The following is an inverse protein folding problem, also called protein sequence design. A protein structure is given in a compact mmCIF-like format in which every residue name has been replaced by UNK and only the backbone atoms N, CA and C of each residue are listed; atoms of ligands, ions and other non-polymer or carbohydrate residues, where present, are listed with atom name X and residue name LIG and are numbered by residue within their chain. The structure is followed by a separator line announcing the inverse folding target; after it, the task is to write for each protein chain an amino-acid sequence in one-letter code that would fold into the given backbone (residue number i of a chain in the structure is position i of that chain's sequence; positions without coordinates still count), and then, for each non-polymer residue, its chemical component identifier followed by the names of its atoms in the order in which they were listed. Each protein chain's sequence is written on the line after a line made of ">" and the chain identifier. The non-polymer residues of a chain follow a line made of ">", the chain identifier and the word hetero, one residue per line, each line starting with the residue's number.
data_IF_214961452453
#
_entry.id   IF_214961452453
#
_cell.length_a   1.000
_cell.length_b   1.000
_cell.length_c   1.000
_cell.angle_alpha   90.00
_cell.angle_beta   90.00
_cell.angle_gamma   90.00
#
_symmetry.space_group_name_H-M   'P 1'
#
loop_
_entity.id
_entity.type
_entity.pdbx_description
1 polymer ?
#
# COMPACT_ATOMS: atom_id res chain seq x y z
N UNK A 1 -6.17 -45.92 4.07
CA UNK A 1 -5.48 -45.39 3.62
C UNK A 1 -5.12 -44.55 5.13
N UNK A 2 -3.88 -44.57 5.52
CA UNK A 2 -3.43 -43.38 6.75
C UNK A 2 -3.47 -41.59 5.78
N UNK A 3 -4.11 -41.30 6.62
CA UNK A 3 -3.85 -39.82 6.01
C UNK A 3 -2.64 -39.54 7.12
N UNK A 4 -1.79 -38.85 6.36
CA UNK A 4 -0.56 -38.40 6.12
C UNK A 4 -0.68 -37.68 7.38
N UNK A 5 -0.51 -37.45 8.36
CA UNK A 5 -0.19 -36.34 9.58
C UNK A 5 -0.49 -35.14 8.70
N UNK A 6 -1.52 -33.81 8.28
CA UNK A 6 -1.32 -32.67 7.80
C UNK A 6 0.07 -32.02 8.58
N UNK A 7 0.96 -31.86 7.35
CA UNK A 7 2.26 -31.05 8.19
C UNK A 7 1.54 -29.76 8.25
N UNK A 8 2.06 -28.99 9.93
CA UNK A 8 1.53 -28.14 10.54
C UNK A 8 2.22 -26.77 9.76
N UNK A 9 1.40 -25.99 9.29
CA UNK A 9 2.18 -24.88 8.36
C UNK A 9 2.87 -23.72 9.40
N UNK A 10 4.23 -23.45 8.74
CA UNK A 10 5.21 -22.45 9.36
C UNK A 10 5.47 -21.21 8.66
N UNK A 11 4.50 -20.37 8.98
CA UNK A 11 4.24 -18.90 8.39
C UNK A 11 4.97 -17.90 9.13
N UNK A 12 5.56 -16.93 8.71
CA UNK A 12 6.39 -15.78 9.33
C UNK A 12 5.69 -14.97 8.65
N UNK A 13 5.73 -14.02 9.09
CA UNK A 13 5.52 -12.42 9.00
C UNK A 13 6.11 -11.72 9.16
N UNK A 14 7.27 -10.75 8.28
CA UNK A 14 8.40 -10.20 8.19
C UNK A 14 7.83 -8.25 8.53
N UNK A 15 8.31 -7.61 9.41
CA UNK A 15 7.80 -5.81 9.10
C UNK A 15 9.45 -5.36 9.09
N UNK A 16 9.66 -4.84 8.64
CA UNK A 16 10.70 -3.50 8.91
C UNK A 16 10.72 -2.69 9.43
N UNK A 17 11.10 -2.74 10.85
CA UNK A 17 10.16 -1.53 12.01
C UNK A 17 10.86 -0.66 11.52
N UNK A 18 9.87 0.58 11.50
CA UNK A 18 9.84 2.08 11.01
C UNK A 18 10.67 2.79 9.85
N UNK A 19 10.63 1.59 8.73
CA UNK A 19 11.40 1.50 7.72
C UNK A 19 11.74 2.61 7.05
N UNK A 20 11.01 3.62 6.48
CA UNK A 20 11.61 4.74 6.52
C UNK A 20 12.66 5.38 7.30
N UNK A 21 12.02 5.97 8.08
CA UNK A 21 13.16 6.25 9.44
C UNK A 21 14.49 5.74 9.33
N UNK A 22 14.07 3.96 9.58
CA UNK A 22 15.34 3.48 9.24
C UNK A 22 16.61 3.44 8.23
N UNK A 23 15.71 3.55 6.83
CA UNK A 23 16.73 4.12 5.64
C UNK A 23 17.14 5.83 5.88
N UNK A 24 16.65 6.47 6.26
CA UNK A 24 16.82 7.82 6.78
C UNK A 24 17.63 7.68 7.24
N UNK A 25 17.95 6.83 8.49
CA UNK A 25 19.31 7.05 9.72
C UNK A 25 20.39 6.27 8.76
N UNK A 26 20.07 5.14 8.04
CA UNK A 26 21.03 4.48 7.18
C UNK A 26 22.10 5.86 6.07
N UNK A 27 21.18 6.59 5.66
CA UNK A 27 21.77 7.84 4.76
C UNK A 27 22.26 8.92 5.69
N UNK A 28 21.58 9.38 6.90
CA UNK A 28 22.14 10.36 7.88
C UNK A 28 22.51 9.85 9.42
N UNK A 29 23.71 9.24 10.16
CA UNK A 29 23.42 9.02 11.18
C UNK A 29 23.33 9.61 12.25
N UNK A 30 23.71 11.04 11.59
CA UNK A 30 23.14 11.77 12.89
C UNK A 30 21.71 12.00 13.44
N UNK A 31 20.46 11.30 12.53
CA UNK A 31 19.31 11.04 13.04
C UNK A 31 19.19 9.80 14.07
N UNK A 32 20.00 9.14 14.13
CA UNK A 32 20.02 8.42 15.03
C UNK A 32 19.49 8.69 16.87
N UNK A 33 18.19 8.18 17.40
CA UNK A 33 18.06 8.90 18.41
C UNK A 33 16.66 9.69 18.83
N UNK A 34 17.28 10.41 17.54
CA UNK A 34 16.64 11.80 18.04
C UNK A 34 15.15 11.54 16.85
N UNK A 35 14.12 12.69 17.58
CA UNK A 35 12.91 12.71 17.20
C UNK A 35 12.94 13.48 16.16
N UNK A 36 12.01 12.67 14.95
CA UNK A 36 12.48 12.83 13.47
C UNK A 36 11.28 12.00 12.95
N UNK A 37 10.37 12.44 11.33
CA UNK A 37 9.55 12.30 10.91
C UNK A 37 10.04 12.40 9.77
N UNK A 38 9.57 11.13 8.15
CA UNK A 38 9.40 10.93 7.17
C UNK A 38 8.26 11.65 6.39
N UNK A 39 8.01 13.05 5.97
CA UNK A 39 6.76 12.95 5.07
C UNK A 39 6.62 14.45 4.85
N UNK A 40 5.14 14.62 4.59
CA UNK A 40 4.85 15.83 4.05
C UNK A 40 5.60 17.05 4.68
N UNK A 41 5.62 18.45 3.95
CA UNK A 41 5.63 19.84 4.76
C UNK A 41 4.37 20.37 5.57
N UNK A 42 4.74 20.86 6.74
CA UNK A 42 3.66 21.40 7.86
C UNK A 42 3.28 22.52 7.61
N UNK A 43 3.58 23.31 6.47
CA UNK A 43 3.07 24.61 5.92
C UNK A 43 1.98 23.72 5.10
N UNK A 44 2.02 23.11 4.47
CA UNK A 44 0.62 22.57 3.75
C UNK A 44 -0.42 21.15 4.59
N UNK A 45 -0.90 20.52 3.94
CA UNK A 45 -1.52 19.23 3.88
C UNK A 45 -0.36 18.45 4.28
N UNK A 46 0.87 18.39 4.77
CA UNK A 46 1.38 17.15 4.51
C UNK A 46 1.42 16.65 5.88
N UNK A 47 1.26 15.27 5.96
CA UNK A 47 1.08 14.27 6.81
C UNK A 47 2.75 13.16 6.86
N UNK A 48 2.90 12.64 8.11
CA UNK A 48 3.90 11.76 8.67
C UNK A 48 3.50 10.43 7.86
N UNK A 49 4.64 10.22 7.23
CA UNK A 49 4.68 8.98 6.66
C UNK A 49 5.10 8.03 7.47
N UNK A 50 6.31 8.69 8.02
CA UNK A 50 7.18 7.20 9.07
C UNK A 50 7.38 8.49 10.56
N UNK A 51 7.56 7.70 11.38
CA UNK A 51 7.76 8.55 12.27
C UNK A 51 9.04 7.41 13.11
N UNK A 52 10.07 8.42 13.75
CA UNK A 52 10.67 7.46 14.62
C UNK A 52 10.45 7.04 15.76
N UNK A 53 11.29 5.86 16.63
CA UNK A 53 10.39 5.79 17.66
C UNK A 53 10.64 6.78 18.66
N UNK A 54 11.82 7.53 18.73
CA UNK A 54 12.22 8.78 19.78
C UNK A 54 10.81 9.31 19.31
N UNK A 55 10.45 9.89 17.88
CA UNK A 55 9.01 10.67 17.80
C UNK A 55 7.76 10.17 18.33
N UNK A 56 7.54 8.65 18.46
CA UNK A 56 6.71 7.88 18.58
C UNK A 56 6.42 8.31 20.52
N UNK A 57 7.29 8.52 21.04
CA UNK A 57 7.23 8.81 22.70
C UNK A 57 6.19 10.21 22.45
N UNK A 58 6.15 10.64 21.50
CA UNK A 58 5.34 12.34 21.89
C UNK A 58 4.41 11.72 21.19
N UNK A 59 3.39 10.72 20.98
CA UNK A 59 2.32 10.59 20.43
C UNK A 59 2.51 10.47 18.85
N UNK A 60 3.92 10.36 17.78
CA UNK A 60 3.33 11.24 16.86
C UNK A 60 3.75 9.39 16.13
N UNK A 61 2.92 9.44 15.16
CA UNK A 61 2.32 7.98 14.10
C UNK A 61 2.19 9.09 12.98
N UNK A 62 2.04 7.55 11.67
CA UNK A 62 1.55 7.74 10.76
C UNK A 62 0.46 8.09 10.61
N UNK A 63 0.36 8.38 8.91
CA UNK A 63 -1.12 9.40 8.40
C UNK A 63 -0.78 10.70 9.86
N UNK A 64 -0.76 11.03 10.82
CA UNK A 64 -0.77 12.13 11.56
C UNK A 64 -0.66 13.31 10.60
N UNK A 65 -1.34 14.36 10.59
CA UNK A 65 -0.97 15.59 10.06
C UNK A 65 0.35 16.43 10.25
N UNK A 66 1.20 16.95 9.55
CA UNK A 66 2.89 17.37 9.65
C UNK A 66 2.56 18.21 11.10
N UNK A 67 2.13 19.18 10.76
CA UNK A 67 1.34 20.44 12.09
C UNK A 67 1.52 19.76 13.05
N UNK A 68 0.29 18.91 13.18
CA UNK A 68 0.40 18.07 14.51
C UNK A 68 1.10 17.36 14.96
N UNK A 69 2.10 16.88 14.26
CA UNK A 69 3.17 16.44 15.01
C UNK A 69 4.28 17.58 15.25
N UNK A 70 4.68 18.21 15.02
CA UNK A 70 5.64 19.75 15.20
C UNK A 70 4.87 20.45 16.02
N UNK A 71 3.83 20.42 16.77
CA UNK A 71 3.26 21.05 17.69
C UNK A 71 3.27 20.21 18.73
N UNK A 72 3.44 18.57 18.68
CA UNK A 72 3.24 17.57 19.58
C UNK A 72 4.92 18.07 20.57
N UNK A 73 5.65 17.75 19.53
CA UNK A 73 7.41 17.92 19.50
C UNK A 73 8.10 18.82 18.35
N UNK A 74 7.89 20.23 19.32
CA UNK A 74 8.30 21.36 18.74
C UNK A 74 10.17 21.41 18.01
N UNK A 75 10.62 20.37 18.59
CA UNK A 75 12.13 20.29 18.33
C UNK A 75 12.33 18.35 16.90
N UNK A 76 10.66 17.94 16.65
CA UNK A 76 11.01 17.35 15.83
C UNK A 76 11.20 17.77 14.11
N UNK A 77 12.11 17.03 13.89
CA UNK A 77 13.21 17.24 12.24
C UNK A 77 12.14 16.07 11.60
N UNK A 78 12.29 17.11 10.25
CA UNK A 78 11.25 16.91 9.32
C UNK A 78 12.08 16.58 7.69
N UNK A 79 12.22 15.28 7.93
CA UNK A 79 12.88 14.47 6.36
C UNK A 79 12.08 14.43 5.33
N UNK A 80 12.26 15.09 4.49
CA UNK A 80 11.63 14.26 2.81
C UNK A 80 11.90 13.08 2.79
N UNK A 81 11.23 12.68 1.79
CA UNK A 81 10.91 11.08 1.39
C UNK A 81 11.97 10.63 0.20
N UNK A 82 12.90 9.60 0.62
CA UNK A 82 13.80 9.84 -0.83
C UNK A 82 13.24 7.99 -1.43
N UNK A 83 12.35 8.29 -1.57
CA UNK A 83 11.36 6.72 -2.15
C UNK A 83 11.54 5.86 -3.13
N UNK A 84 13.26 6.27 -3.65
CA UNK A 84 13.74 5.55 -5.25
C UNK A 84 14.66 4.62 -3.99
N UNK A 85 15.55 5.03 -2.58
CA UNK A 85 15.95 4.54 -1.95
C UNK A 85 15.41 3.72 -0.87
N UNK A 86 13.89 3.60 -0.87
CA UNK A 86 13.02 2.80 -0.18
C UNK A 86 12.46 1.51 -0.89
N UNK A 87 13.02 2.09 -2.52
CA UNK A 87 12.26 0.79 -3.29
C UNK A 87 13.54 0.22 -3.12
N UNK A 88 14.29 0.22 -3.55
CA UNK A 88 16.18 -0.15 -3.72
C UNK A 88 16.04 -1.26 -2.67
N UNK A 89 16.05 -0.66 -1.35
CA UNK A 89 16.56 -1.31 -0.01
C UNK A 89 15.35 -2.33 -0.15
N UNK A 90 14.23 -1.85 -0.09
CA UNK A 90 12.79 -3.09 -0.02
C UNK A 90 13.25 -4.07 -0.92
N UNK A 91 13.26 -4.09 -2.43
CA UNK A 91 13.60 -5.03 -3.46
C UNK A 91 15.32 -5.93 -3.02
N UNK A 92 15.87 -5.27 -2.29
CA UNK A 92 17.49 -6.33 -1.91
C UNK A 92 16.82 -7.16 -0.34
N UNK A 93 15.59 -6.72 0.04
CA UNK A 93 15.58 -7.35 1.24
C UNK A 93 14.24 -8.99 0.75
N UNK A 94 13.57 -8.18 -0.64
CA UNK A 94 12.81 -9.56 -0.85
C UNK A 94 13.38 -10.30 -1.47
N UNK A 95 14.54 -10.19 -2.52
CA UNK A 95 15.42 -11.03 -2.81
C UNK A 95 16.23 -11.70 -1.77
N UNK A 96 16.66 -11.19 -0.91
CA UNK A 96 17.40 -11.94 0.23
C UNK A 96 16.12 -12.87 0.61
N UNK A 97 15.38 -12.41 1.26
CA UNK A 97 14.08 -13.25 1.43
C UNK A 97 13.81 -14.58 0.67
N UNK A 98 13.59 -13.95 -0.79
CA UNK A 98 13.09 -15.22 -2.04
C UNK A 98 14.30 -16.34 -1.98
N UNK A 99 15.70 -15.69 -1.89
CA UNK A 99 16.89 -16.99 -1.69
C UNK A 99 16.50 -17.89 -0.83
N UNK A 100 15.58 -17.34 0.43
CA UNK A 100 15.77 -18.76 1.39
C UNK A 100 14.23 -19.44 0.79
N UNK A 101 12.76 -18.98 0.53
CA UNK A 101 11.66 -19.55 0.40
C UNK A 101 11.45 -19.09 -0.90
N UNK A 102 10.61 -19.98 -2.10
CA UNK A 102 10.32 -19.57 -3.53
C UNK A 102 8.71 -19.01 -2.81
N UNK A 103 7.89 -19.18 -1.64
CA UNK A 103 6.44 -18.95 -0.83
C UNK A 103 6.85 -17.48 -0.29
N UNK A 104 6.86 -16.48 -0.70
CA UNK A 104 7.29 -14.97 -0.69
C UNK A 104 6.15 -14.41 -1.01
N UNK A 105 5.30 -13.56 0.11
CA UNK A 105 4.07 -12.49 -0.44
C UNK A 105 4.00 -11.33 0.13
N UNK A 106 4.89 -10.42 -1.07
CA UNK A 106 5.17 -9.14 0.06
C UNK A 106 3.90 -8.12 -0.18
N UNK A 107 3.05 -7.94 0.86
CA UNK A 107 2.63 -7.19 1.13
C UNK A 107 2.09 -5.17 0.84
N UNK A 108 3.35 -5.07 1.81
CA UNK A 108 3.86 -4.02 0.89
C UNK A 108 5.05 -3.69 0.71
N UNK A 109 5.82 -2.50 0.44
CA UNK A 109 6.99 -2.27 0.37
C UNK A 109 8.06 -2.67 1.99
N UNK A 110 7.64 -2.43 2.71
CA UNK A 110 8.25 -3.26 4.10
C UNK A 110 7.92 -4.02 4.72
N UNK A 111 7.06 -4.76 4.38
CA UNK A 111 6.29 -6.32 4.77
C UNK A 111 5.92 -7.66 3.97
N UNK A 112 5.79 -8.72 4.68
CA UNK A 112 6.13 -9.52 3.92
C UNK A 112 5.39 -11.10 4.63
N UNK A 113 4.83 -11.67 3.93
CA UNK A 113 4.93 -13.16 4.74
C UNK A 113 5.54 -14.27 3.41
N UNK A 114 5.91 -15.25 4.53
CA UNK A 114 7.21 -16.30 4.10
C UNK A 114 6.71 -17.84 4.61
N UNK A 115 6.25 -18.15 3.59
CA UNK A 115 5.70 -20.24 3.85
C UNK A 115 6.97 -20.46 3.99
N UNK A 116 7.53 -21.02 4.97
CA UNK A 116 8.73 -21.84 5.70
C UNK A 116 8.37 -23.61 5.99
N UNK A 117 7.08 -24.07 5.51
CA UNK A 117 6.58 -25.30 6.19
C UNK A 117 7.68 -25.97 5.42
N UNK A 118 7.93 -26.19 4.60
CA UNK A 118 9.11 -27.19 3.66
C UNK A 118 10.09 -27.44 4.08
N UNK A 119 10.76 -26.55 5.29
CA UNK A 119 11.86 -25.97 5.41
C UNK A 119 12.15 -26.88 7.22
N UNK A 120 13.48 -27.87 7.04
CA UNK A 120 13.12 -28.98 8.39
C UNK A 120 13.57 -28.11 9.57
N UNK A 121 14.31 -26.19 10.01
CA UNK A 121 14.49 -26.24 10.79
C UNK A 121 12.97 -26.29 11.35
N UNK A 122 12.98 -25.57 12.85
CA UNK A 122 11.95 -24.68 13.53
C UNK A 122 11.73 -22.96 13.21
N UNK A 123 10.63 -22.44 12.88
CA UNK A 123 10.31 -21.47 12.64
C UNK A 123 10.61 -20.56 13.28
N UNK A 124 11.22 -20.41 14.58
CA UNK A 124 12.10 -19.61 15.23
C UNK A 124 13.29 -19.34 14.95
N UNK A 125 14.03 -20.66 14.88
CA UNK A 125 15.42 -20.51 14.24
C UNK A 125 15.56 -19.60 13.05
N UNK A 126 14.47 -20.10 11.82
CA UNK A 126 14.52 -19.40 10.78
C UNK A 126 14.57 -17.82 11.13
N UNK A 127 13.70 -17.53 11.59
CA UNK A 127 12.91 -15.91 12.20
C UNK A 127 14.43 -15.07 12.15
N UNK A 128 15.25 -15.98 13.57
CA UNK A 128 16.55 -15.46 14.12
C UNK A 128 17.57 -15.38 12.82
N UNK A 129 17.47 -16.50 11.98
CA UNK A 129 18.37 -16.08 11.10
C UNK A 129 18.14 -15.27 10.35
N UNK A 130 16.63 -15.21 9.63
CA UNK A 130 16.53 -13.97 8.68
C UNK A 130 17.10 -12.68 9.20
N UNK A 131 16.29 -12.22 10.25
CA UNK A 131 16.55 -11.41 11.07
C UNK A 131 18.10 -10.77 10.97
N UNK A 132 18.87 -11.46 11.62
CA UNK A 132 20.46 -11.84 11.42
C UNK A 132 21.10 -10.84 10.27
N UNK A 133 20.42 -11.88 9.14
CA UNK A 133 21.07 -11.49 7.89
C UNK A 133 20.69 -10.48 7.21
N UNK A 134 19.21 -9.83 7.69
CA UNK A 134 18.87 -8.51 7.03
C UNK A 134 19.44 -7.15 7.55
N UNK A 135 20.05 -7.60 8.96
CA UNK A 135 21.04 -6.52 9.96
C UNK A 135 22.12 -6.71 9.56
N UNK A 136 22.38 -7.71 9.00
CA UNK A 136 24.31 -7.56 8.80
C UNK A 136 24.58 -6.64 7.72
N UNK A 137 23.65 -7.85 6.26
CA UNK A 137 24.15 -7.15 5.40
C UNK A 137 23.36 -5.66 4.38
N UNK A 138 22.30 -5.11 4.97
CA UNK A 138 21.76 -4.04 4.90
C UNK A 138 21.21 -3.12 5.83
N UNK A 139 21.42 -3.54 7.30
CA UNK A 139 21.58 -2.25 8.07
C UNK A 139 19.85 -2.35 9.08
N UNK A 140 19.20 -3.01 8.44
CA UNK A 140 18.04 -2.44 8.37
C UNK A 140 16.93 -3.47 9.64
N UNK A 141 16.68 -2.97 10.70
CA UNK A 141 15.79 -3.18 12.27
C UNK A 141 14.43 -4.20 11.23
N UNK A 142 14.34 -5.05 11.88
CA UNK A 142 13.37 -5.99 11.36
C UNK A 142 12.68 -6.64 12.72
N UNK A 143 10.85 -6.77 12.62
CA UNK A 143 10.84 -7.57 13.38
C UNK A 143 9.28 -8.81 12.61
N UNK A 144 9.52 -10.07 13.40
CA UNK A 144 9.01 -11.18 12.82
C UNK A 144 7.82 -11.98 13.87
N UNK A 145 6.59 -12.24 13.47
CA UNK A 145 5.92 -12.66 13.92
C UNK A 145 5.49 -14.83 13.01
N UNK A 146 5.42 -15.46 14.22
CA UNK A 146 5.75 -16.77 13.38
C UNK A 146 4.47 -17.28 14.16
N UNK A 147 3.46 -18.04 12.89
CA UNK A 147 2.25 -18.95 13.64
C UNK A 147 2.06 -19.85 12.61
N UNK A 148 1.16 -20.64 12.36
CA UNK A 148 0.41 -21.55 11.76
C UNK A 148 -0.47 -21.15 10.31
N UNK A 149 -0.70 -19.57 10.31
CA UNK A 149 -1.35 -19.12 9.40
C UNK A 149 -1.00 -17.31 9.20
N UNK A 150 -1.49 -16.99 8.10
CA UNK A 150 -0.72 -15.49 7.75
C UNK A 150 -1.37 -14.62 8.96
N UNK A 151 -2.52 -14.77 9.50
CA UNK A 151 -3.70 -13.79 10.33
C UNK A 151 -2.55 -13.65 11.55
N UNK A 152 -2.67 -14.93 11.95
CA UNK A 152 -1.53 -14.70 13.48
C UNK A 152 -0.32 -14.02 13.19
N UNK A 153 0.07 -14.98 12.44
CA UNK A 153 1.94 -14.49 12.25
C UNK A 153 1.68 -13.22 12.14
N UNK A 154 0.88 -11.74 11.03
CA UNK A 154 0.70 -10.44 11.50
C UNK A 154 0.37 -9.56 12.45
N UNK A 155 -0.42 -10.89 13.59
CA UNK A 155 -0.81 -10.14 14.59
C UNK A 155 0.13 -10.52 15.83
N UNK A 156 0.98 -11.83 15.54
CA UNK A 156 2.08 -11.76 16.59
C UNK A 156 3.62 -10.94 16.17
N UNK A 157 3.93 -10.04 15.19
CA UNK A 157 4.52 -9.62 15.30
C UNK A 157 4.13 -8.17 15.51
N UNK A 158 2.80 -7.51 15.46
CA UNK A 158 2.16 -6.39 15.82
C UNK A 158 2.39 -6.39 17.76
N UNK A 159 2.02 -7.69 18.55
CA UNK A 159 2.20 -8.03 19.20
C UNK A 159 3.84 -8.01 20.24
N UNK A 160 4.34 -8.58 19.42
CA UNK A 160 5.91 -8.62 19.65
C UNK A 160 6.33 -7.02 19.76
N UNK A 161 5.96 -6.42 18.90
CA UNK A 161 6.64 -4.56 18.63
C UNK A 161 5.91 -3.58 19.85
N UNK A 162 4.39 -4.29 20.14
CA UNK A 162 4.13 -3.58 21.13
C UNK A 162 4.92 -3.82 22.59
N UNK A 163 4.89 -4.72 22.61
CA UNK A 163 5.83 -5.21 24.41
C UNK A 163 7.16 -5.06 24.11
N UNK A 164 7.87 -4.49 23.51
CA UNK A 164 9.08 -4.12 23.03
C UNK A 164 9.08 -2.50 23.65
N UNK A 165 9.56 -2.41 24.97
CA UNK A 165 10.15 -0.90 25.16
C UNK A 165 11.18 -0.58 25.32
N UNK A 166 11.86 -0.34 24.17
CA UNK A 166 12.85 -0.05 23.59
C UNK A 166 13.28 1.41 23.47
N UNK A 167 14.37 1.94 23.69
CA UNK A 167 14.45 3.24 23.31
C UNK A 167 15.02 3.15 22.14
N UNK A 168 14.95 2.25 21.28
CA UNK A 168 15.42 1.82 19.66
C UNK A 168 14.16 1.04 19.06
N UNK A 169 14.69 0.58 17.97
CA UNK A 169 13.67 -0.50 17.06
C UNK A 169 13.88 -1.73 18.25
N UNK A 170 12.40 -2.51 17.79
CA UNK A 170 12.13 -3.52 18.34
C UNK A 170 12.67 -4.69 18.53
N UNK A 171 13.30 -4.73 17.30
CA UNK A 171 13.67 -6.22 16.66
C UNK A 171 12.68 -7.46 17.16
N UNK A 172 11.56 -7.32 17.11
CA UNK A 172 11.02 -8.63 18.26
C UNK A 172 10.68 -9.81 17.21
N UNK A 173 10.77 -10.92 18.02
CA UNK A 173 10.49 -12.33 17.48
C UNK A 173 9.53 -12.81 17.91
N UNK A 174 8.39 -12.64 17.77
CA UNK A 174 7.21 -13.83 18.72
C UNK A 174 6.59 -14.72 18.07
N UNK A 175 6.65 -16.13 18.85
CA UNK A 175 5.95 -16.90 18.67
C UNK A 175 4.63 -17.52 19.11
N UNK A 176 3.75 -18.02 18.19
CA UNK A 176 2.40 -18.24 18.44
C UNK A 176 2.28 -19.61 17.86
N UNK A 177 2.09 -20.58 18.99
CA UNK A 177 2.22 -22.28 18.95
C UNK A 177 1.11 -22.22 17.91
N UNK A 178 1.16 -23.78 17.23
CA UNK A 178 -0.28 -23.84 16.68
C UNK A 178 -1.07 -24.70 17.83
N UNK A 179 -2.56 -24.22 17.36
CA UNK A 179 -3.42 -24.67 18.44
C UNK A 179 -3.54 -23.75 20.05
N UNK A 180 -2.46 -22.93 19.71
CA UNK A 180 -2.48 -21.75 20.48
C UNK A 180 -3.39 -20.48 19.96
N UNK A 181 -3.97 -20.14 18.67
CA UNK A 181 -4.30 -19.35 18.37
C UNK A 181 -5.37 -18.38 18.58
N UNK A 182 -6.58 -19.10 19.18
CA UNK A 182 -7.41 -18.39 19.67
C UNK A 182 -7.28 -17.90 20.89
N UNK A 183 -6.59 -18.69 21.84
CA UNK A 183 -6.22 -18.44 22.87
C UNK A 183 -5.35 -16.58 23.00
N UNK A 184 -4.52 -17.04 21.97
CA UNK A 184 -3.69 -15.65 21.62
C UNK A 184 -4.04 -14.34 21.45
N UNK A 185 -5.32 -14.74 20.45
CA UNK A 185 -6.02 -13.58 20.42
C UNK A 185 -7.53 -13.10 21.08
N UNK A 186 -7.57 -14.08 21.68
CA UNK A 186 -8.62 -13.37 23.16
C UNK A 186 -8.94 -12.48 23.65
N UNK A 187 -7.77 -12.20 24.36
CA UNK A 187 -7.09 -10.85 25.49
C UNK A 187 -7.22 -9.84 24.45
N UNK A 188 -6.55 -9.82 23.30
CA UNK A 188 -6.29 -8.73 22.42
C UNK A 188 -7.69 -7.14 21.98
N UNK A 189 -7.45 -6.05 22.02
CA UNK A 189 -8.34 -5.76 21.56
C UNK A 189 -9.10 -5.76 20.37
N UNK A 190 -10.44 -5.25 19.80
CA UNK A 190 -10.83 -5.86 18.66
C UNK A 190 -9.75 -5.31 17.44
N UNK A 191 -9.84 -4.10 17.97
CA UNK A 191 -8.81 -3.46 16.44
C UNK A 191 -7.15 -4.19 16.29
N UNK A 192 -7.04 -4.78 17.16
CA UNK A 192 -5.85 -5.76 16.86
C UNK A 192 -5.93 -6.72 16.02
N UNK A 193 -6.91 -7.25 15.51
CA UNK A 193 -7.28 -8.23 14.54
C UNK A 193 -7.35 -7.75 13.36
N UNK A 194 -6.59 -8.39 12.63
CA UNK A 194 -6.20 -7.86 10.88
C UNK A 194 -7.26 -7.98 10.45
N UNK A 195 -7.76 -6.58 10.06
CA UNK A 195 -9.21 -6.09 9.06
C UNK A 195 -10.26 -5.20 9.72
N UNK A 196 -9.57 -5.11 10.89
CA UNK A 196 -10.49 -4.50 11.94
C UNK A 196 -9.26 -3.01 12.07
N UNK A 197 -10.06 -1.91 11.65
CA UNK A 197 -10.06 -0.94 10.95
C UNK A 197 -11.00 0.33 12.47
N UNK A 198 -10.60 1.45 12.75
CA UNK A 198 -11.46 2.11 13.58
C UNK A 198 -13.07 2.45 13.66
N UNK A 199 -13.41 2.90 12.33
CA UNK A 199 -14.50 2.66 11.92
C UNK A 199 -15.19 1.49 12.64
N UNK A 200 -14.79 -0.19 11.76
CA UNK A 200 -15.53 -1.53 12.71
C UNK A 200 -14.74 -1.29 14.16
N UNK A 201 -13.89 -1.11 14.33
CA UNK A 201 -13.91 -1.39 16.22
C UNK A 201 -14.99 -0.39 17.30
N UNK A 202 -15.37 1.04 16.52
CA UNK A 202 -16.13 1.86 17.40
C UNK A 202 -17.59 0.85 16.62
N UNK A 203 -17.95 0.57 15.39
CA UNK A 203 -19.08 0.02 15.38
C UNK A 203 -18.99 -1.76 16.45
N UNK A 204 -18.36 -2.19 16.26
CA UNK A 204 -18.49 -3.37 17.06
C UNK A 204 -18.55 -2.92 18.94
N UNK A 205 -17.55 -1.73 19.15
CA UNK A 205 -18.37 -1.22 20.52
C UNK A 205 -19.70 -0.81 20.98
N UNK A 206 -20.42 -0.36 19.98
CA UNK A 206 -21.46 0.01 19.91
C UNK A 206 -22.77 -1.45 20.25
N UNK A 207 -21.86 -2.66 20.23
CA UNK A 207 -22.70 -3.91 20.50
C UNK A 207 -21.49 -4.32 21.82
N UNK A 208 -20.98 -3.77 22.62
CA UNK A 208 -20.59 -4.17 23.62
C UNK A 208 -18.89 -5.08 23.42
N UNK A 209 -18.92 -4.91 22.09
CA UNK A 209 -17.23 -5.89 21.65
C UNK A 209 -16.41 -4.80 21.42
N UNK A 210 -15.31 -5.61 22.72
CA UNK A 210 -14.24 -4.65 22.70
C UNK A 210 -12.98 -5.59 22.37
N UNK A 211 -12.90 -6.50 22.54
CA UNK A 211 -11.55 -7.65 22.27
C UNK A 211 -12.23 -8.52 21.48
N UNK A 212 -11.04 -9.37 20.85
CA UNK A 212 -10.81 -10.18 20.01
C UNK A 212 -12.00 -11.39 20.62
N UNK A 213 -11.82 -11.78 21.78
CA UNK A 213 -12.61 -13.11 22.26
C UNK A 213 -13.99 -12.73 22.21
N UNK A 214 -14.43 -11.00 22.49
CA UNK A 214 -16.05 -11.09 22.39
C UNK A 214 -16.52 -11.16 21.11
N UNK A 215 -15.38 -10.92 19.64
CA UNK A 215 -16.13 -11.27 18.74
C UNK A 215 -16.31 -12.58 18.12
N UNK A 216 -15.31 -13.73 18.89
CA UNK A 216 -15.47 -15.09 18.85
C UNK A 216 -17.06 -15.56 19.51
N UNK A 217 -16.94 -15.24 20.74
CA UNK A 217 -18.08 -15.53 21.74
C UNK A 217 -19.58 -14.78 21.28
N UNK A 218 -19.43 -13.61 20.15
CA UNK A 218 -20.36 -13.37 19.57
C UNK A 218 -21.78 -14.37 18.87
N UNK A 219 -22.79 -13.85 18.69
CA UNK A 219 -23.64 -14.63 18.02
C UNK A 219 -22.87 -14.63 16.52
N UNK A 220 -22.82 -15.53 15.48
CA UNK A 220 -22.24 -14.90 14.09
C UNK A 220 -23.28 -14.64 13.05
N UNK A 221 -24.74 -15.03 13.85
CA UNK A 221 -26.10 -14.54 12.58
C UNK A 221 -25.98 -12.84 13.34
N UNK A 222 -26.05 -12.50 14.21
CA UNK A 222 -26.01 -11.01 14.51
C UNK A 222 -24.92 -10.32 13.93
N UNK A 223 -23.23 -11.23 13.81
CA UNK A 223 -22.45 -10.36 13.51
C UNK A 223 -22.64 -10.51 11.89
N UNK A 224 -22.98 -11.24 11.11
CA UNK A 224 -23.89 -11.33 9.78
C UNK A 224 -24.64 -10.12 9.24
N UNK A 225 -25.96 -10.14 10.25
CA UNK A 225 -26.88 -8.83 10.41
C UNK A 225 -26.06 -7.46 10.34
N UNK A 226 -24.90 -7.10 10.93
CA UNK A 226 -24.45 -5.68 11.39
C UNK A 226 -23.62 -5.30 10.04
N UNK A 227 -22.83 -6.37 10.01
CA UNK A 227 -21.53 -6.39 8.82
C UNK A 227 -21.53 -7.29 7.79
N UNK A 228 -22.67 -7.83 7.49
CA UNK A 228 -22.84 -8.73 6.05
C UNK A 228 -21.81 -9.82 6.20
N UNK A 229 -21.12 -10.14 4.44
CA UNK A 229 -20.10 -11.27 4.60
C UNK A 229 -18.74 -11.32 5.66
N UNK A 230 -18.53 -9.47 5.84
CA UNK A 230 -17.42 -9.35 6.88
C UNK A 230 -17.69 -9.91 8.02
N UNK A 231 -19.31 -10.11 8.67
CA UNK A 231 -19.28 -10.82 9.84
C UNK A 231 -19.20 -12.01 10.01
N UNK A 232 -19.22 -12.62 9.14
CA UNK A 232 -18.98 -14.13 9.32
C UNK A 232 -17.37 -14.26 9.19
N UNK A 233 -16.67 -13.39 8.33
CA UNK A 233 -15.18 -13.61 8.44
C UNK A 233 -14.28 -13.05 9.84
N UNK A 234 -15.21 -12.15 10.18
CA UNK A 234 -14.54 -11.24 11.25
C UNK A 234 -14.50 -12.93 12.71
N UNK A 235 -15.80 -12.99 12.29
CA UNK A 235 -15.85 -14.56 13.29
C UNK A 235 -15.23 -15.66 13.31
N UNK A 236 -14.73 -16.02 12.25
CA UNK A 236 -13.90 -17.09 11.85
C UNK A 236 -12.46 -16.88 12.12
N UNK A 237 -11.66 -15.54 11.75
CA UNK A 237 -10.36 -15.09 11.93
C UNK A 237 -10.50 -14.82 13.81
N UNK A 238 -11.60 -13.95 14.42
CA UNK A 238 -11.65 -14.18 15.75
C UNK A 238 -11.11 -15.93 16.86
N UNK A 239 -11.14 -16.42 15.96
CA UNK A 239 -11.40 -17.81 16.24
C UNK A 239 -10.03 -18.91 15.78
N UNK A 240 -9.05 -17.33 15.37
CA UNK A 240 -7.65 -17.48 14.79
C UNK A 240 -7.48 -18.36 13.47
N UNK A 241 -8.72 -18.73 12.64
CA UNK A 241 -8.81 -19.70 11.51
C UNK A 241 -8.48 -18.80 10.25
N UNK A 242 -7.56 -18.68 9.48
CA UNK A 242 -6.93 -18.70 8.01
C UNK A 242 -6.44 -19.36 7.70
N UNK A 243 -7.02 -20.09 6.31
CA UNK A 243 -6.40 -20.59 5.71
C UNK A 243 -6.39 -20.36 4.37
N UNK A 244 -6.06 -18.91 3.76
CA UNK A 244 -5.54 -18.53 2.78
C UNK A 244 -4.07 -18.66 2.68
N UNK A 245 -4.09 -19.48 1.15
CA UNK A 245 -2.14 -19.69 1.14
C UNK A 245 -1.03 -18.35 1.01
N UNK A 246 0.09 -18.64 0.94
CA UNK A 246 1.07 -17.31 0.99
C UNK A 246 1.16 -17.07 -0.63
N UNK A 247 0.71 -16.41 -1.53
CA UNK A 247 0.76 -15.95 -2.98
C UNK A 247 1.40 -15.35 -3.14
N UNK A 248 2.77 -15.62 -4.23
CA UNK A 248 3.82 -15.36 -4.70
C UNK A 248 3.28 -14.36 -5.62
N UNK A 249 2.27 -14.26 -6.43
CA UNK A 249 1.89 -13.12 -7.16
C UNK A 249 0.64 -12.69 -7.04
N UNK A 250 0.10 -11.45 -7.31
CA UNK A 250 -0.93 -10.80 -7.36
C UNK A 250 -1.45 -10.08 -8.90
N UNK A 251 -2.73 -10.32 -9.08
CA UNK A 251 -3.26 -10.27 -10.56
C UNK A 251 -3.43 -8.74 -9.81
N UNK A 252 -3.29 -7.36 -11.12
CA UNK A 252 -2.99 -6.03 -10.94
C UNK A 252 -4.72 -5.79 -11.11
N UNK A 253 -5.76 -5.28 -10.55
CA UNK A 253 -6.96 -4.73 -10.64
C UNK A 253 -7.09 -3.58 -10.98
N UNK A 254 -6.46 -2.58 -10.51
CA UNK A 254 -6.44 -1.43 -11.12
C UNK A 254 -5.02 -0.69 -11.15
N UNK A 255 -5.00 0.35 -11.94
CA UNK A 255 -4.11 1.42 -11.95
C UNK A 255 -4.45 2.72 -11.64
N UNK A 256 -4.15 3.73 -10.92
CA UNK A 256 -4.30 4.59 -10.99
C UNK A 256 -3.41 5.80 -9.70
N UNK A 257 -3.76 6.89 -10.09
CA UNK A 257 -3.03 8.32 -9.45
C UNK A 257 -3.79 9.21 -9.03
N UNK A 258 -3.90 9.60 -7.53
CA UNK A 258 -4.47 10.56 -7.29
C UNK A 258 -3.65 11.40 -6.54
N UNK A 259 -4.31 12.84 -6.65
CA UNK A 259 -2.89 13.81 -5.71
C UNK A 259 -3.93 14.59 -4.73
N UNK A 260 -3.75 14.77 -3.59
CA UNK A 260 -4.55 16.22 -2.60
C UNK A 260 -3.50 17.13 -2.39
N UNK A 261 -3.86 18.67 -3.63
CA UNK A 261 -3.48 19.31 -3.58
C UNK A 261 -3.39 20.29 -2.02
N UNK A 262 -2.16 20.89 -2.26
CA UNK A 262 -1.56 21.60 -0.99
C UNK A 262 -2.53 22.89 -0.65
N UNK A 263 -3.16 23.47 -1.43
CA UNK A 263 -4.25 24.34 -1.28
C UNK A 263 -5.49 23.92 -2.37
N UNK A 264 -6.72 24.37 -1.80
CA UNK A 264 -7.73 24.14 -3.23
C UNK A 264 -7.66 24.63 -4.34
N UNK A 265 -7.99 24.02 -4.97
CA UNK A 265 -7.75 24.32 -6.50
C UNK A 265 -9.35 24.29 -7.28
N UNK A 266 -9.39 25.78 -8.25
CA UNK A 266 -10.58 26.01 -8.70
C UNK A 266 -10.50 26.61 -10.05
N UNK A 267 -9.20 26.22 -10.84
CA UNK A 267 -9.00 26.88 -11.41
C UNK A 267 -9.16 25.53 -12.79
N UNK A 268 -9.93 25.88 -13.59
CA UNK A 268 -10.44 24.70 -14.95
C UNK A 268 -8.94 24.22 -15.54
N UNK A 269 -8.19 24.98 -16.08
CA UNK A 269 -7.02 24.65 -16.79
C UNK A 269 -6.05 24.15 -15.90
N UNK A 270 -6.00 24.45 -14.58
CA UNK A 270 -4.65 23.71 -13.42
C UNK A 270 -5.72 22.61 -13.75
N UNK A 271 -6.64 22.40 -13.04
CA UNK A 271 -7.17 20.46 -12.95
C UNK A 271 -7.31 19.64 -14.14
N UNK A 272 -7.62 20.52 -15.20
CA UNK A 272 -7.12 19.52 -16.81
C UNK A 272 -5.72 19.36 -17.00
N UNK A 273 -4.89 19.87 -16.40
CA UNK A 273 -3.25 19.75 -16.44
C UNK A 273 -3.39 18.17 -15.93
N UNK A 274 -3.52 18.64 -14.42
CA UNK A 274 -3.26 17.45 -13.53
C UNK A 274 -4.18 16.67 -14.30
N UNK A 275 -5.32 16.29 -14.79
CA UNK A 275 -5.53 14.84 -15.33
C UNK A 275 -5.38 14.32 -16.69
N UNK A 276 -4.69 15.67 -17.27
CA UNK A 276 -3.65 15.25 -18.10
C UNK A 276 -2.14 14.22 -18.01
N UNK A 277 -1.75 14.76 -16.46
CA UNK A 277 -0.16 14.35 -16.25
C UNK A 277 -0.62 13.09 -15.56
N UNK A 278 -1.80 12.64 -14.42
CA UNK A 278 -1.96 11.53 -13.99
C UNK A 278 -2.66 10.45 -14.88
N UNK A 279 -3.38 10.67 -16.33
CA UNK A 279 -3.68 9.88 -17.68
C UNK A 279 -2.28 9.44 -18.10
N UNK A 280 -1.07 10.24 -18.10
CA UNK A 280 -0.27 9.95 -19.00
C UNK A 280 0.85 8.78 -18.07
N UNK A 281 0.71 9.32 -16.62
CA UNK A 281 1.49 8.49 -15.54
C UNK A 281 0.82 6.75 -15.44
N UNK A 282 -0.49 7.00 -15.38
CA UNK A 282 -1.26 5.76 -15.80
C UNK A 282 -1.19 4.59 -16.92
N UNK A 283 -1.08 5.91 -18.04
CA UNK A 283 -0.63 5.17 -19.56
C UNK A 283 0.22 4.50 -19.78
N UNK A 284 1.23 4.79 -18.74
CA UNK A 284 2.94 4.34 -18.68
C UNK A 284 3.08 3.31 -18.06
N UNK A 285 2.40 3.04 -17.36
CA UNK A 285 1.99 2.21 -16.30
C UNK A 285 1.46 1.02 -16.74
N UNK A 286 0.05 1.25 -17.05
CA UNK A 286 -0.39 -0.15 -17.98
C UNK A 286 0.29 -0.25 -19.00
N UNK A 287 1.10 0.00 -19.52
CA UNK A 287 2.09 -0.65 -20.52
C UNK A 287 3.23 -1.17 -20.22
N UNK A 288 3.78 -0.66 -19.05
CA UNK A 288 5.32 -1.36 -18.54
C UNK A 288 4.35 -2.60 -17.66
N UNK A 289 2.84 -2.63 -17.43
CA UNK A 289 2.20 -4.03 -16.90
C UNK A 289 2.13 -4.42 -17.74
N UNK A 290 1.96 -4.65 -19.47
CA UNK A 290 1.75 -5.09 -20.56
C UNK A 290 -0.28 -5.34 -20.35
N UNK A 291 -0.85 -4.36 -20.01
CA UNK A 291 -1.97 -4.40 -19.45
C UNK A 291 -2.51 -3.40 -20.30
N UNK A 292 -4.08 -3.66 -20.43
CA UNK A 292 -5.35 -2.69 -21.51
C UNK A 292 -6.24 -2.20 -20.04
N UNK A 293 -6.72 -1.38 -19.88
CA UNK A 293 -7.74 -0.85 -18.87
C UNK A 293 -8.82 -0.68 -19.83
N UNK A 294 -10.52 -1.22 -19.12
CA UNK A 294 -11.64 -1.35 -19.78
C UNK A 294 -12.37 0.13 -19.21
N UNK A 295 -11.76 0.13 -18.07
CA UNK A 295 -13.47 1.39 -17.31
C UNK A 295 -12.12 2.45 -16.65
N UNK A 296 -12.25 3.57 -17.10
CA UNK A 296 -11.62 4.97 -16.70
C UNK A 296 -12.61 5.68 -15.83
N UNK A 297 -11.78 6.01 -14.45
CA UNK A 297 -12.08 6.43 -13.22
C UNK A 297 -12.19 8.05 -13.09
N UNK A 298 -12.75 8.70 -12.73
CA UNK A 298 -12.51 10.04 -11.76
C UNK A 298 -12.76 10.16 -10.67
N UNK A 299 -12.30 10.62 -9.33
CA UNK A 299 -12.49 10.61 -8.17
C UNK A 299 -11.97 12.54 -7.73
N UNK A 300 -13.19 13.26 -7.46
CA UNK A 300 -12.73 14.26 -6.93
C UNK A 300 -13.42 14.70 -5.94
N UNK A 301 -12.63 15.06 -4.59
CA UNK A 301 -13.26 15.52 -3.67
C UNK A 301 -12.66 16.95 -3.23
N UNK A 302 -13.85 17.11 -2.46
CA UNK A 302 -14.40 19.13 -2.17
C UNK A 302 -13.59 19.34 -0.88
N UNK A 303 -13.80 20.26 -0.39
CA UNK A 303 -13.05 20.92 0.78
C UNK A 303 -13.99 20.23 2.32
N UNK A 304 -14.64 19.93 1.95
CA UNK A 304 -15.91 19.17 3.12
C UNK A 304 -15.63 18.35 3.24
N UNK A 305 -14.32 17.24 2.53
CA UNK A 305 -14.59 15.81 2.50
C UNK A 305 -15.14 15.32 1.57
N UNK A 306 -16.20 15.79 1.23
CA UNK A 306 -17.48 14.91 0.19
C UNK A 306 -16.40 14.46 -1.17
N UNK A 307 -16.65 13.02 -1.45
CA UNK A 307 -16.25 12.75 -2.33
C UNK A 307 -17.38 11.94 -3.06
N UNK A 308 -17.05 12.29 -4.79
CA UNK A 308 -17.41 11.41 -5.32
C UNK A 308 -16.56 10.81 -6.52
N UNK A 309 -16.80 9.58 -6.82
CA UNK A 309 -15.96 9.01 -8.12
C UNK A 309 -17.16 8.54 -9.09
N UNK A 310 -16.83 8.63 -10.12
CA UNK A 310 -17.52 8.71 -11.55
C UNK A 310 -16.92 7.80 -12.48
N UNK A 311 -17.33 6.75 -13.73
CA UNK A 311 -16.84 6.16 -14.06
C UNK A 311 -17.34 6.15 -15.57
N UNK A 312 -16.34 5.45 -16.71
CA UNK A 312 -17.07 5.42 -17.76
C UNK A 312 -16.34 3.95 -19.13
N UNK A 313 -17.24 3.35 -19.02
CA UNK A 313 -16.36 2.03 -19.39
C UNK A 313 -16.18 2.12 -20.96
N UNK A 314 -14.75 1.85 -21.24
CA UNK A 314 -14.37 1.80 -23.22
C UNK A 314 -15.16 0.77 -23.72
N UNK A 315 -15.77 1.24 -25.14
CA UNK A 315 -15.81 0.25 -25.77
C UNK A 315 -14.62 -0.77 -26.02
N UNK A 316 -13.45 -0.73 -26.14
CA UNK A 316 -12.05 -1.62 -26.26
C UNK A 316 -11.30 -1.22 -25.17
N UNK A 317 -10.88 -2.18 -24.39
CA UNK A 317 -9.50 -2.12 -23.65
C UNK A 317 -8.33 -1.15 -24.26
N UNK A 318 -7.83 -0.19 -23.18
CA UNK A 318 -7.07 0.69 -23.67
C UNK A 318 -5.09 1.42 -22.56
N UNK A 319 -4.19 1.25 -23.10
CA UNK A 319 -3.27 1.78 -22.36
C UNK A 319 -3.00 3.08 -22.92
N UNK A 320 -3.39 3.59 -24.05
CA UNK A 320 -3.31 5.11 -24.19
C UNK A 320 -3.99 6.31 -23.81
N UNK A 321 -2.80 6.67 -22.97
CA UNK A 321 -2.82 7.94 -22.24
C UNK A 321 -4.14 8.80 -22.86
N UNK A 322 -4.03 9.19 -24.07
CA UNK A 322 -5.06 10.27 -24.30
C UNK A 322 -6.14 9.63 -24.59
N UNK A 323 -6.77 8.35 -24.76
CA UNK A 323 -7.77 7.82 -24.75
C UNK A 323 -8.26 8.05 -22.84
N UNK A 324 -7.25 7.61 -22.14
CA UNK A 324 -7.49 7.80 -20.79
C UNK A 324 -7.97 9.25 -20.11
N UNK A 325 -7.27 10.10 -20.89
CA UNK A 325 -7.25 11.79 -20.54
C UNK A 325 -8.70 12.14 -21.08
N UNK A 326 -9.08 11.89 -22.55
CA UNK A 326 -10.20 12.45 -23.47
C UNK A 326 -11.57 12.02 -22.25
N UNK A 327 -11.77 10.63 -21.88
CA UNK A 327 -12.73 10.21 -20.95
C UNK A 327 -12.64 10.84 -19.55
N UNK A 328 -11.53 10.91 -19.30
CA UNK A 328 -11.33 11.47 -17.87
C UNK A 328 -12.00 12.80 -17.67
N UNK A 329 -11.52 14.10 -18.89
CA UNK A 329 -12.29 15.10 -19.25
C UNK A 329 -13.47 15.16 -19.18
N UNK A 330 -14.10 14.35 -20.15
CA UNK A 330 -15.56 14.15 -20.37
C UNK A 330 -16.81 14.29 -19.20
N UNK A 331 -15.79 12.60 -18.15
CA UNK A 331 -16.20 13.00 -16.51
C UNK A 331 -16.25 13.75 -16.01
N UNK A 332 -15.23 14.74 -15.66
CA UNK A 332 -14.78 16.27 -15.30
C UNK A 332 -15.72 17.06 -15.67
N UNK A 333 -15.89 17.13 -16.90
CA UNK A 333 -16.97 18.13 -17.39
C UNK A 333 -18.34 18.16 -16.72
N UNK A 334 -18.92 16.92 -16.53
CA UNK A 334 -20.43 16.27 -16.34
C UNK A 334 -20.15 16.52 -15.07
N UNK A 335 -19.46 16.45 -14.26
CA UNK A 335 -19.28 16.64 -12.50
C UNK A 335 -18.84 18.09 -11.53
N UNK A 336 -17.90 18.62 -12.08
CA UNK A 336 -17.08 19.85 -11.87
C UNK A 336 -17.61 20.81 -11.99
N UNK A 337 -18.35 21.88 -11.72
CA UNK A 337 -19.06 23.20 -11.93
C UNK A 337 -17.93 24.19 -11.67
N UNK A 338 -17.60 25.42 -13.01
CA UNK A 338 -16.52 26.51 -12.47
C UNK A 338 -16.77 27.05 -11.45
N UNK A 339 -15.47 27.61 -11.21
CA UNK A 339 -15.30 27.90 -9.54
C UNK A 339 -15.57 27.27 -8.29
N UNK A 340 -15.82 25.85 -8.57
CA UNK A 340 -16.11 24.82 -7.30
C UNK A 340 -14.59 24.28 -7.17
N UNK A 341 -14.23 24.48 -6.33
CA UNK A 341 -12.98 24.13 -5.45
C UNK A 341 -12.88 22.89 -5.01
N UNK A 342 -11.45 22.36 -5.21
CA UNK A 342 -11.10 20.65 -5.36
C UNK A 342 -10.40 20.71 -4.45
N UNK A 343 -10.50 20.24 -3.72
CA UNK A 343 -9.28 19.44 -2.65
C UNK A 343 -8.46 18.10 -3.16
N UNK A 344 -9.23 17.39 -3.47
CA UNK A 344 -8.45 16.09 -4.10
C UNK A 344 -8.54 15.42 -5.47
N UNK A 345 -8.15 15.70 -6.54
CA UNK A 345 -8.72 14.71 -7.84
C UNK A 345 -7.22 13.57 -7.77
N UNK A 346 -8.11 12.35 -8.46
CA UNK A 346 -7.76 11.37 -9.39
C UNK A 346 -8.01 10.44 -10.39
N UNK A 347 -7.10 9.96 -11.06
CA UNK A 347 -7.77 9.36 -12.48
C UNK A 347 -7.47 8.17 -12.00
N UNK A 348 -7.92 6.95 -12.45
CA UNK A 348 -8.04 5.25 -12.22
C UNK A 348 -8.48 4.44 -13.61
N UNK A 349 -8.08 3.87 -13.95
CA UNK A 349 -8.26 3.09 -14.82
C UNK A 349 -8.36 0.68 -14.23
N UNK A 350 -9.61 0.35 -14.55
CA UNK A 350 -10.03 -0.68 -13.88
C UNK A 350 -10.50 -1.47 -14.71
N UNK A 351 -10.97 -3.01 -14.85
CA UNK A 351 -11.60 -4.10 -15.97
C UNK A 351 -9.99 -3.91 -16.42
N UNK A 352 -9.12 -4.46 -15.57
CA UNK A 352 -7.59 -5.14 -16.41
C UNK A 352 -7.69 -5.94 -17.53
N UNK A 353 -6.87 -6.30 -18.48
CA UNK A 353 -6.89 -7.76 -18.63
C UNK A 353 -5.29 -7.24 -20.63
N UNK A 354 -5.44 -8.82 -20.60
CA UNK A 354 -4.52 -8.81 -21.70
C UNK A 354 -4.96 -7.35 -23.10
N UNK A 355 -3.75 -7.47 -24.05
CA UNK A 355 -4.31 -6.84 -25.46
C UNK A 355 -5.49 -7.28 -26.07
N UNK A 356 -6.29 -7.12 -26.02
CA UNK A 356 -7.35 -7.28 -26.58
C UNK A 356 -7.15 -7.84 -27.93
N UNK A 357 -7.15 -9.18 -28.48
CA UNK A 357 -7.01 -9.37 -29.71
C UNK A 357 -7.88 -9.37 -31.15
N UNK A 358 -8.88 -9.22 -30.40
CA UNK A 358 -10.69 -8.67 -31.45
C UNK A 358 -9.89 -8.12 -32.25
N UNK A 359 -9.58 -7.99 -33.40
CA UNK A 359 -9.92 -7.00 -34.42
C UNK A 359 -11.01 -7.28 -35.06
N UNK A 360 -11.39 -5.47 -34.90
CA UNK A 360 -12.77 -5.08 -35.66
C UNK A 360 -12.48 -4.48 -36.88
N UNK A 361 -12.83 -5.27 -37.63
CA UNK A 361 -13.04 -5.24 -39.40
C UNK A 361 -13.12 -4.20 -39.66
N UNK A 362 -13.66 -2.62 -39.04
CA UNK A 362 -13.88 -1.39 -39.89
C UNK A 362 -12.20 -0.28 -38.82
N UNK A 363 -11.49 -0.94 -38.24
CA UNK A 363 -10.57 -0.20 -37.68
C UNK A 363 -9.47 -0.36 -38.44
N UNK A 364 -8.98 -0.94 -39.43
CA UNK A 364 -8.21 -1.17 -40.18
C UNK A 364 -7.65 0.20 -40.62
N UNK A 365 -5.92 0.63 -39.71
CA UNK A 365 -5.15 1.54 -39.84
C UNK A 365 -4.01 0.85 -39.54
N UNK A 366 -3.95 0.04 -39.39
CA UNK A 366 -2.58 -0.76 -39.15
C UNK A 366 -1.17 -0.14 -38.78
N UNK A 367 -1.16 0.71 -39.92
CA UNK A 367 0.11 1.63 -40.51
C UNK A 367 0.03 2.44 -39.40
N UNK A 368 -1.05 3.12 -38.84
CA UNK A 368 -0.91 4.64 -37.93
C UNK A 368 -1.12 3.90 -36.66
N UNK A 369 -1.94 3.20 -36.24
CA UNK A 369 -1.49 2.96 -34.22
C UNK A 369 -0.13 1.86 -34.14
N UNK A 370 0.61 1.31 -35.30
CA UNK A 370 2.07 0.34 -34.74
C UNK A 370 3.08 1.60 -35.11
N UNK A 371 2.57 2.74 -35.67
CA UNK A 371 3.51 3.97 -35.81
C UNK A 371 3.88 4.49 -34.66
N UNK A 372 2.58 5.12 -33.60
CA UNK A 372 2.34 5.80 -32.70
C UNK A 372 2.38 5.03 -31.93
N UNK A 373 2.35 3.64 -31.57
CA UNK A 373 2.52 2.32 -30.55
C UNK A 373 4.58 2.48 -29.93
N UNK A 374 5.09 2.64 -31.25
CA UNK A 374 6.43 2.64 -31.47
C UNK A 374 7.13 4.03 -31.00
N UNK A 375 6.35 4.96 -31.39
CA UNK A 375 6.66 5.88 -30.83
C UNK A 375 6.52 6.80 -29.74
N UNK A 376 5.48 5.87 -28.80
CA UNK A 376 5.53 5.73 -27.42
C UNK A 376 6.34 5.35 -26.71
N UNK A 377 6.28 4.31 -27.17
CA UNK A 377 7.49 3.11 -26.46
C UNK A 377 8.72 4.04 -26.32
N UNK A 378 9.12 4.41 -27.41
CA UNK A 378 10.44 5.06 -27.69
C UNK A 378 10.82 6.02 -26.79
N UNK A 379 9.48 6.70 -26.74
CA UNK A 379 9.80 8.29 -25.57
C UNK A 379 9.22 7.44 -24.09
N UNK A 380 8.91 6.35 -23.91
CA UNK A 380 8.82 5.65 -22.60
C UNK A 380 10.19 5.22 -22.18
N UNK A 381 10.79 4.94 -22.88
CA UNK A 381 12.22 4.65 -23.20
C UNK A 381 13.08 5.66 -23.02
N UNK A 382 13.54 6.66 -23.33
CA UNK A 382 14.11 7.61 -23.44
C UNK A 382 13.70 8.49 -21.93
N UNK A 383 12.57 8.13 -21.53
CA UNK A 383 12.11 9.42 -20.59
C UNK A 383 12.47 7.89 -18.79
N UNK A 384 12.62 6.88 -18.81
CA UNK A 384 12.87 5.81 -18.18
C UNK A 384 14.65 5.87 -18.25
N UNK A 385 15.15 6.22 -19.44
CA UNK A 385 16.40 6.81 -18.85
C UNK A 385 17.06 7.72 -18.96
N UNK A 386 16.69 8.80 -19.12
CA UNK A 386 17.26 9.97 -18.98
C UNK A 386 15.98 11.19 -17.91
N UNK A 387 15.39 10.68 -17.34
CA UNK A 387 14.01 11.20 -16.58
C UNK A 387 13.37 11.90 -17.27
N UNK A 388 11.79 11.92 -16.92
CA UNK A 388 10.42 12.58 -17.03
C UNK A 388 10.89 14.22 -17.86
N UNK A 389 11.70 14.71 -17.51
CA UNK A 389 11.80 16.42 -18.24
C UNK A 389 12.67 16.30 -19.28
N UNK A 390 13.66 15.59 -19.71
CA UNK A 390 14.28 14.60 -20.87
C UNK A 390 13.72 15.38 -22.28
N UNK A 391 12.26 14.88 -22.28
CA UNK A 391 11.43 15.18 -23.99
C UNK A 391 10.02 15.95 -23.28
N UNK A 392 10.12 17.11 -23.78
CA UNK A 392 9.07 18.02 -23.65
C UNK A 392 8.17 18.28 -25.40
N UNK A 393 7.16 18.11 -25.18
CA UNK A 393 6.46 18.48 -26.26
C UNK A 393 6.56 19.82 -26.56
N UNK A 394 6.67 20.22 -27.88
CA UNK A 394 6.78 21.82 -28.32
C UNK A 394 5.56 22.82 -27.91
N UNK A 395 4.34 21.95 -27.76
CA UNK A 395 3.06 22.84 -27.18
C UNK A 395 3.09 22.68 -25.89
N UNK A 396 4.23 22.51 -24.75
CA UNK A 396 4.94 22.56 -23.34
C UNK A 396 5.87 23.98 -22.96
N UNK A 397 6.44 24.11 -24.20
CA UNK A 397 7.27 25.30 -24.34
C UNK A 397 6.49 26.82 -23.90
N UNK A 398 6.57 27.39 -23.23
CA UNK A 398 6.40 28.52 -23.22
C UNK A 398 7.40 29.35 -23.79
N UNK A 399 6.95 29.91 -24.48
CA UNK A 399 7.39 30.77 -25.07
C UNK A 399 7.85 32.19 -24.40
N UNK A 400 9.07 32.18 -24.03
CA UNK A 400 9.58 33.69 -23.36
C UNK A 400 9.21 34.38 -23.86
N UNK A 401 8.34 35.64 -23.18
CA UNK A 401 8.58 37.09 -24.05
C UNK A 401 9.84 37.78 -24.55
#
# INVERSE_FOLDING_TARGET
>A
MDAQPQQTRKILHLDLDAFFCAVEELRDPSLRGKPFAVGGSPKGRGVVATSSYAARKFGIHSAMAMARAQRLCPQLLIVRHHFKDYVKLSDQVMDLISAHSPLVQPISIDEAFIDVTHLPEEGLFYAKKLQAEIRNNLGLPTSLGIASNKLIAKVATNVGKAGHQTDGYPNAIQVVPPGEEAAFLAPLPADALWGVGPKTAEKLAEFGIHTVGDIAAYPLRELERHFGQNGSDLHRRAQGIDNSPVHVSYETKSVSHEETFARDVNGEKQLRAVIREQSQDIGRRLRDLELYGGTVKLKLRWPDFTTITRQSTLPKPTDNHKQIELIALEIFQKNWKPGRKVRLLGVGVSNLGPPSQQLVLWDWNPKGAAKQERLQRAIDTLQARYGQAALRKASGLKVKP
#
